data_IF_442929172287
#
_entry.id   IF_442929172287
#
_cell.length_a   1.000
_cell.length_b   1.000
_cell.length_c   1.000
_cell.angle_alpha   90.00
_cell.angle_beta   90.00
_cell.angle_gamma   90.00
#
_symmetry.space_group_name_H-M   'P 1'
#
loop_
_entity.id
_entity.type
_entity.pdbx_description
1 polymer ?
#
# COMPACT_ATOMS: atom_id res chain seq x y z
N UNK A 1 -8.92 26.34 -17.96
CA UNK A 1 -8.39 25.17 -17.16
C UNK A 1 -8.27 24.05 -18.60
N UNK A 2 -6.89 23.89 -18.77
CA UNK A 2 -5.90 22.92 -19.43
C UNK A 2 -6.72 21.86 -19.78
N UNK A 3 -6.98 21.07 -20.99
CA UNK A 3 -7.72 19.62 -20.84
C UNK A 3 -7.12 18.86 -20.94
N UNK A 4 -7.42 18.01 -19.54
CA UNK A 4 -6.52 16.58 -19.14
C UNK A 4 -6.71 16.12 -20.13
N UNK A 5 -5.26 15.35 -20.72
CA UNK A 5 -5.55 14.16 -21.81
C UNK A 5 -5.64 13.21 -21.12
N UNK A 6 -6.57 11.89 -21.53
CA UNK A 6 -6.77 10.95 -20.80
C UNK A 6 -5.74 9.50 -21.85
N UNK A 7 -5.00 8.31 -21.16
CA UNK A 7 -4.17 7.41 -21.23
C UNK A 7 -4.79 6.57 -22.69
N UNK A 8 -4.12 6.32 -23.68
CA UNK A 8 -4.78 5.35 -24.57
C UNK A 8 -3.85 3.98 -24.40
N UNK A 9 -4.08 2.82 -24.68
CA UNK A 9 -3.69 1.84 -24.60
C UNK A 9 -2.32 1.48 -25.72
N UNK A 10 -2.52 2.29 -26.73
CA UNK A 10 -1.65 2.22 -27.74
C UNK A 10 0.01 2.47 -27.58
N UNK A 11 -0.49 3.40 -26.28
CA UNK A 11 0.78 3.89 -25.82
C UNK A 11 1.78 2.90 -24.86
N UNK A 12 1.60 1.48 -24.75
CA UNK A 12 2.15 0.16 -24.60
C UNK A 12 3.04 0.39 -25.52
N UNK A 13 3.00 0.58 -26.78
CA UNK A 13 4.30 0.41 -27.81
C UNK A 13 5.07 1.24 -27.77
N UNK A 14 4.77 2.54 -26.81
CA UNK A 14 5.83 3.44 -26.98
C UNK A 14 6.83 3.53 -25.29
N UNK A 15 6.45 2.11 -25.05
CA UNK A 15 6.97 1.95 -23.18
C UNK A 15 6.08 2.40 -22.06
N UNK A 16 5.33 2.70 -22.20
CA UNK A 16 4.43 3.68 -21.09
C UNK A 16 3.05 2.98 -20.87
N UNK A 17 2.66 2.83 -19.64
CA UNK A 17 1.47 2.43 -18.63
C UNK A 17 0.75 4.04 -18.33
N UNK A 18 -0.13 3.87 -17.34
CA UNK A 18 -1.11 4.98 -16.66
C UNK A 18 -0.83 4.56 -15.25
N UNK A 19 -0.50 5.96 -14.55
CA UNK A 19 -1.08 5.88 -12.79
C UNK A 19 -1.93 6.56 -13.03
N UNK A 20 -3.05 6.38 -11.97
CA UNK A 20 -4.37 7.61 -12.00
C UNK A 20 -3.93 7.97 -10.44
N UNK A 21 -4.01 9.53 -10.06
CA UNK A 21 -3.72 10.32 -9.37
C UNK A 21 -5.36 10.51 -8.55
N UNK A 22 -4.94 10.96 -6.81
CA UNK A 22 -6.62 11.07 -5.96
C UNK A 22 -7.59 12.02 -6.90
N UNK A 23 -7.04 12.69 -7.69
CA UNK A 23 -7.97 13.29 -8.58
C UNK A 23 -8.60 13.46 -9.82
N UNK A 24 -8.16 12.32 -10.27
CA UNK A 24 -8.81 11.19 -11.02
C UNK A 24 -7.75 11.45 -12.74
N UNK A 25 -6.48 12.28 -12.67
CA UNK A 25 -5.82 12.64 -13.46
C UNK A 25 -4.80 11.64 -13.90
N UNK A 26 -4.58 10.88 -15.06
CA UNK A 26 -3.88 10.19 -15.90
C UNK A 26 -2.67 10.99 -15.89
N UNK A 27 -0.98 10.15 -15.91
CA UNK A 27 0.08 10.70 -16.30
C UNK A 27 0.47 9.53 -16.49
N UNK A 28 1.34 9.47 -17.32
CA UNK A 28 2.16 8.55 -18.29
C UNK A 28 3.19 7.90 -17.23
N UNK A 29 3.44 7.07 -17.26
CA UNK A 29 4.55 6.04 -16.76
C UNK A 29 5.34 5.24 -17.09
N UNK A 30 6.81 5.45 -17.61
CA UNK A 30 7.92 4.72 -18.20
C UNK A 30 7.59 3.53 -17.62
N UNK A 31 7.38 1.89 -18.36
CA UNK A 31 7.74 1.00 -17.59
C UNK A 31 9.13 0.24 -17.66
N UNK A 32 10.20 0.92 -18.50
CA UNK A 32 11.41 0.80 -18.45
C UNK A 32 12.64 1.32 -17.17
N UNK A 33 12.38 2.60 -17.18
CA UNK A 33 13.20 3.42 -15.91
C UNK A 33 11.90 3.60 -15.24
N UNK A 34 10.52 3.30 -14.57
CA UNK A 34 9.84 3.55 -13.86
C UNK A 34 9.34 5.37 -13.73
N UNK A 35 9.86 6.16 -14.82
CA UNK A 35 9.63 7.57 -14.56
C UNK A 35 8.58 7.83 -15.15
N UNK A 36 7.82 9.30 -14.11
CA UNK A 36 6.34 9.10 -14.55
C UNK A 36 6.35 10.45 -14.99
N UNK A 37 5.86 11.34 -15.89
CA UNK A 37 5.84 12.48 -16.93
C UNK A 37 4.68 13.21 -16.83
N UNK A 38 4.41 14.56 -17.06
CA UNK A 38 3.12 15.04 -16.68
C UNK A 38 2.35 14.82 -17.50
N UNK A 39 0.76 15.33 -17.60
CA UNK A 39 0.04 14.66 -18.11
C UNK A 39 -0.13 15.34 -19.61
N UNK A 40 0.56 16.63 -19.38
CA UNK A 40 0.93 17.41 -20.78
C UNK A 40 2.18 16.53 -21.67
N UNK A 41 2.67 15.72 -21.46
CA UNK A 41 4.00 15.22 -21.95
C UNK A 41 2.94 13.51 -22.58
N UNK A 42 1.57 13.29 -22.54
CA UNK A 42 0.49 12.42 -22.94
C UNK A 42 0.37 12.28 -24.00
N UNK A 43 1.60 13.04 -25.28
CA UNK A 43 1.37 13.39 -26.63
C UNK A 43 2.40 12.15 -26.87
N UNK A 44 1.77 11.45 -28.22
CA UNK A 44 2.76 10.05 -28.33
C UNK A 44 4.29 10.75 -29.04
N UNK A 45 4.11 11.88 -29.51
CA UNK A 45 5.88 12.25 -29.85
C UNK A 45 6.44 12.42 -28.53
N UNK A 46 6.10 12.68 -27.38
CA UNK A 46 6.62 13.02 -26.47
C UNK A 46 7.41 11.87 -25.78
N UNK A 47 5.81 10.82 -25.88
CA UNK A 47 6.50 9.17 -25.28
C UNK A 47 8.23 8.89 -26.00
N UNK A 48 7.58 9.07 -27.33
CA UNK A 48 8.83 8.46 -28.63
C UNK A 48 10.00 8.88 -28.09
N UNK A 49 9.73 10.60 -27.86
CA UNK A 49 10.90 11.21 -27.98
C UNK A 49 11.81 10.84 -26.35
N UNK A 50 11.09 10.38 -25.30
CA UNK A 50 11.51 9.97 -24.13
C UNK A 50 11.74 8.54 -24.41
N UNK A 51 11.40 7.73 -24.91
CA UNK A 51 11.57 6.30 -25.20
C UNK A 51 13.08 6.16 -26.16
N UNK A 52 13.30 7.24 -27.53
CA UNK A 52 14.05 7.18 -28.26
C UNK A 52 15.70 8.37 -27.42
N UNK A 53 15.49 9.05 -26.56
CA UNK A 53 16.24 9.62 -25.94
C UNK A 53 16.97 8.98 -24.60
N UNK A 54 16.48 8.89 -23.71
CA UNK A 54 16.44 7.74 -22.62
C UNK A 54 16.97 6.20 -22.62
N UNK A 55 16.30 5.84 -23.46
CA UNK A 55 16.45 4.24 -23.88
C UNK A 55 16.44 3.88 -25.69
N UNK A 56 17.50 4.78 -25.98
CA UNK A 56 17.89 4.35 -27.07
C UNK A 56 17.74 3.18 -27.76
N UNK A 57 18.32 1.94 -26.85
CA UNK A 57 18.56 0.28 -27.25
C UNK A 57 17.14 -0.05 -27.02
N UNK A 58 16.01 0.53 -26.86
CA UNK A 58 14.45 -0.01 -27.06
C UNK A 58 13.35 1.27 -28.09
N UNK A 59 14.01 2.20 -28.70
CA UNK A 59 13.29 2.11 -29.29
C UNK A 59 13.24 1.93 -31.13
N UNK A 60 13.56 0.74 -30.99
CA UNK A 60 13.49 0.06 -31.99
C UNK A 60 12.71 -1.67 -31.90
N UNK A 61 12.65 -1.53 -30.50
CA UNK A 61 11.74 -3.03 -29.76
C UNK A 61 10.35 -2.86 -30.82
N UNK A 62 9.87 -4.13 -31.10
CA UNK A 62 8.81 -4.51 -31.23
C UNK A 62 7.66 -4.63 -30.20
N UNK A 63 6.59 -4.61 -30.58
CA UNK A 63 5.19 -4.28 -29.34
C UNK A 63 5.65 -5.53 -28.20
N UNK A 64 5.67 -7.12 -28.58
CA UNK A 64 5.69 -8.03 -28.06
C UNK A 64 6.85 -7.97 -27.29
N UNK A 65 7.84 -7.44 -27.38
CA UNK A 65 9.21 -7.37 -26.46
C UNK A 65 8.91 -6.32 -25.25
N UNK A 66 7.81 -5.08 -25.96
CA UNK A 66 7.91 -3.82 -24.81
C UNK A 66 7.04 -4.79 -24.09
N UNK A 67 5.94 -5.76 -24.21
CA UNK A 67 4.36 -6.03 -23.53
C UNK A 67 5.82 -7.45 -22.35
N UNK A 68 6.29 -8.28 -23.18
CA UNK A 68 7.09 -8.96 -22.10
C UNK A 68 7.79 -8.59 -21.05
N UNK A 69 8.50 -6.85 -21.60
CA UNK A 69 9.28 -5.89 -19.87
C UNK A 69 8.13 -5.21 -19.47
N UNK A 70 6.91 -5.14 -19.99
CA UNK A 70 5.54 -4.71 -18.93
C UNK A 70 5.29 -5.49 -18.32
N UNK A 71 5.25 -6.67 -18.10
CA UNK A 71 5.14 -7.79 -17.28
C UNK A 71 5.50 -7.86 -16.01
N UNK A 72 7.01 -7.75 -15.81
CA UNK A 72 7.69 -7.27 -14.56
C UNK A 72 7.52 -6.01 -14.22
N UNK A 73 7.18 -5.86 -14.84
CA UNK A 73 7.34 -3.52 -14.25
C UNK A 73 5.44 -3.65 -13.35
N UNK A 74 4.21 -4.28 -13.99
CA UNK A 74 3.22 -4.60 -13.35
C UNK A 74 3.34 -5.51 -12.16
N UNK A 75 4.34 -6.58 -12.24
CA UNK A 75 4.48 -7.18 -11.19
C UNK A 75 5.43 -6.94 -9.87
N UNK A 76 6.09 -5.35 -10.48
CA UNK A 76 6.71 -4.94 -9.44
C UNK A 76 5.71 -3.48 -9.25
N UNK A 77 4.46 -3.78 -8.83
CA UNK A 77 3.85 -2.16 -8.06
C UNK A 77 4.61 -1.41 -7.36
N UNK A 78 4.69 -0.07 -7.07
CA UNK A 78 5.64 0.65 -6.70
C UNK A 78 6.10 1.09 -5.47
N UNK A 79 6.24 -0.70 -4.90
CA UNK A 79 6.96 -0.79 -3.55
C UNK A 79 8.51 -1.03 -3.25
N UNK A 80 8.46 -2.54 -3.89
CA UNK A 80 10.03 -3.02 -3.83
C UNK A 80 11.55 -2.00 -4.20
N UNK A 81 11.39 -1.21 -4.89
CA UNK A 81 12.57 0.04 -4.42
C UNK A 81 13.29 0.32 -3.74
N UNK A 82 11.96 0.42 -2.64
CA UNK A 82 12.34 0.75 -1.02
C UNK A 82 12.88 -0.44 -0.16
N UNK A 83 12.62 -1.53 -0.54
CA UNK A 83 12.87 -2.84 0.56
C UNK A 83 11.53 -2.56 0.86
N UNK A 84 10.78 -2.10 0.80
CA UNK A 84 9.45 -2.63 0.91
C UNK A 84 8.49 -3.60 0.32
N UNK A 85 8.72 -4.89 0.89
CA UNK A 85 8.32 -6.43 0.32
C UNK A 85 6.51 -6.07 1.15
N UNK A 86 5.30 -6.19 0.11
CA UNK A 86 4.04 -5.82 0.72
C UNK A 86 4.24 -7.29 1.56
N UNK A 87 3.69 -7.36 3.14
CA UNK A 87 3.31 -8.76 3.67
C UNK A 87 2.70 -9.16 3.19
N UNK A 88 3.00 -10.91 2.98
CA UNK A 88 1.92 -11.44 2.37
C UNK A 88 0.44 -11.46 3.26
N UNK A 89 -0.64 -11.57 2.44
CA UNK A 89 -2.20 -11.30 2.98
C UNK A 89 -2.47 -12.43 3.96
N UNK A 90 -1.85 -13.33 4.71
CA UNK A 90 -1.81 -14.16 6.21
C UNK A 90 -0.89 -13.30 6.90
N UNK A 91 0.40 -12.43 6.24
CA UNK A 91 1.52 -12.03 7.42
C UNK A 91 0.80 -10.45 7.92
N UNK A 92 0.27 -9.91 6.89
CA UNK A 92 -0.97 -8.90 7.20
C UNK A 92 -1.85 -8.94 7.85
N UNK A 93 -2.70 -10.09 7.66
CA UNK A 93 -3.74 -10.23 8.52
C UNK A 93 -3.64 -10.88 9.78
N UNK A 94 -2.23 -11.49 10.39
CA UNK A 94 -1.32 -12.03 11.81
C UNK A 94 -1.06 -10.14 12.20
N UNK A 95 -0.51 -10.02 11.45
CA UNK A 95 -0.07 -8.41 12.43
C UNK A 95 -1.07 -7.45 12.82
N UNK A 96 -2.21 -7.26 12.15
CA UNK A 96 -3.55 -6.85 12.61
C UNK A 96 -4.03 -7.82 13.98
N UNK A 97 -4.40 -8.90 13.63
CA UNK A 97 -4.72 -9.60 14.86
C UNK A 97 -4.23 -9.39 16.11
N UNK A 98 -3.00 -9.45 16.41
CA UNK A 98 -1.72 -9.08 17.45
C UNK A 98 -2.05 -7.63 17.72
N UNK A 99 -2.19 -6.56 16.75
CA UNK A 99 -2.19 -5.66 17.36
C UNK A 99 -4.06 -5.32 17.81
N UNK A 100 -5.06 -5.81 17.35
CA UNK A 100 -6.24 -5.63 18.27
C UNK A 100 -5.78 -6.26 19.70
N UNK A 101 -5.37 -7.46 19.99
CA UNK A 101 -5.13 -8.10 20.71
C UNK A 101 -4.37 -7.09 21.92
N UNK A 102 -3.38 -6.77 21.68
CA UNK A 102 -2.73 -5.67 22.29
C UNK A 102 -3.70 -4.23 22.61
N UNK A 103 -4.09 -3.63 22.05
CA UNK A 103 -5.20 -2.86 21.96
C UNK A 103 -6.00 -2.87 22.98
N UNK A 104 -6.91 -4.44 22.91
CA UNK A 104 -7.58 -4.65 23.63
C UNK A 104 -7.50 -5.24 25.33
N UNK A 105 -5.94 -5.78 25.20
CA UNK A 105 -5.77 -5.66 26.78
C UNK A 105 -5.19 -4.45 26.99
N UNK A 106 -5.25 -3.06 26.55
CA UNK A 106 -4.44 -2.16 26.97
C UNK A 106 -2.94 -1.88 27.25
N UNK A 107 -2.65 -3.22 26.67
CA UNK A 107 -1.16 -3.23 26.59
C UNK A 107 -0.07 -2.57 25.61
N UNK A 108 1.02 -1.76 26.12
CA UNK A 108 2.06 -0.71 25.10
C UNK A 108 2.14 -1.66 24.07
N UNK A 109 2.32 -0.61 22.86
CA UNK A 109 2.83 -1.18 21.45
C UNK A 109 4.10 -1.76 21.73
N UNK A 110 4.86 -1.98 22.30
CA UNK A 110 6.34 -2.42 22.78
C UNK A 110 6.25 -3.90 22.81
N UNK A 111 4.82 -4.43 23.09
CA UNK A 111 5.05 -5.50 23.72
C UNK A 111 5.22 -6.72 22.42
N UNK A 112 4.73 -5.81 21.40
CA UNK A 112 5.05 -6.64 20.23
C UNK A 112 6.55 -7.30 19.55
N UNK A 113 7.36 -6.04 19.43
CA UNK A 113 8.88 -6.31 19.42
C UNK A 113 9.85 -6.96 20.41
N UNK A 114 8.90 -6.86 21.67
CA UNK A 114 10.16 -7.38 22.92
C UNK A 114 9.91 -8.17 23.52
N UNK A 115 8.20 -8.79 23.42
CA UNK A 115 7.50 -10.03 23.83
C UNK A 115 6.67 -11.19 23.07
N UNK A 116 5.91 -11.08 22.17
CA UNK A 116 5.71 -11.32 21.31
C UNK A 116 5.78 -12.20 20.21
N UNK A 117 6.83 -11.03 19.28
CA UNK A 117 7.76 -11.84 18.56
C UNK A 117 9.04 -12.88 18.69
N UNK A 118 9.63 -12.72 19.39
CA UNK A 118 10.42 -13.41 20.27
C UNK A 118 10.10 -14.85 20.19
N UNK A 119 9.08 -14.54 21.51
CA UNK A 119 8.51 -15.88 21.57
C UNK A 119 7.88 -16.50 20.83
N UNK A 120 6.91 -16.14 19.87
CA UNK A 120 6.30 -16.69 18.56
C UNK A 120 7.31 -17.57 17.81
N UNK A 121 8.70 -17.16 17.65
CA UNK A 121 10.07 -17.47 16.49
C UNK A 121 10.77 -18.78 17.38
N UNK A 122 11.01 -18.26 18.89
CA UNK A 122 11.22 -19.68 19.64
C UNK A 122 10.31 -21.00 20.02
N UNK A 123 9.10 -20.78 19.83
CA UNK A 123 8.11 -21.78 20.15
C UNK A 123 7.69 -22.63 18.30
N UNK A 124 8.20 -21.60 17.27
CA UNK A 124 7.89 -22.31 16.00
C UNK A 124 9.11 -22.62 15.32
N UNK A 125 10.02 -22.35 15.84
CA UNK A 125 11.35 -22.99 15.87
C UNK A 125 11.78 -24.28 16.45
N UNK A 126 11.20 -24.51 18.14
CA UNK A 126 11.02 -25.70 18.89
C UNK A 126 10.46 -27.03 18.25
N UNK A 127 9.05 -26.33 17.91
CA UNK A 127 7.85 -27.44 17.91
C UNK A 127 7.82 -27.71 16.34
N UNK A 128 8.21 -26.63 15.34
CA UNK A 128 7.74 -26.90 14.03
C UNK A 128 8.91 -27.30 13.43
N UNK A 129 9.63 -26.45 12.43
CA UNK A 129 10.58 -25.76 11.40
C UNK A 129 11.13 -24.85 11.10
N UNK A 130 12.47 -24.49 11.12
CA UNK A 130 13.18 -23.57 10.95
C UNK A 130 13.05 -22.79 9.16
N UNK A 131 11.92 -23.38 8.66
CA UNK A 131 11.50 -22.75 7.44
C UNK A 131 10.25 -21.94 7.69
N UNK A 132 8.87 -22.33 9.13
CA UNK A 132 8.26 -21.85 9.14
C UNK A 132 8.37 -20.53 9.75
N UNK A 133 9.65 -20.75 10.74
CA UNK A 133 10.18 -19.49 11.43
C UNK A 133 10.40 -18.70 10.72
N UNK A 134 10.95 -18.17 9.52
CA UNK A 134 10.99 -16.97 8.70
C UNK A 134 9.70 -16.64 8.04
N UNK A 135 8.79 -17.30 7.99
CA UNK A 135 7.30 -16.64 7.63
C UNK A 135 6.74 -16.27 8.93
N UNK A 136 6.79 -16.47 9.97
CA UNK A 136 6.36 -15.62 11.20
C UNK A 136 7.32 -14.76 11.53
N UNK A 137 8.30 -14.54 11.28
CA UNK A 137 10.05 -13.64 11.15
C UNK A 137 9.30 -12.17 10.38
N UNK A 138 8.49 -12.73 8.99
CA UNK A 138 7.96 -12.16 7.98
C UNK A 138 7.09 -10.88 8.90
N UNK A 139 6.69 -11.15 9.67
CA UNK A 139 5.06 -10.20 10.84
C UNK A 139 5.90 -8.90 10.55
N UNK A 140 5.54 -8.11 10.98
CA UNK A 140 5.87 -6.87 11.18
C UNK A 140 4.83 -6.63 12.41
N UNK A 141 5.51 -6.45 13.56
CA UNK A 141 4.71 -6.51 14.75
C UNK A 141 5.67 -5.47 15.49
N UNK A 142 6.94 -4.16 14.66
CA UNK A 142 7.06 -3.18 15.48
C UNK A 142 6.18 -2.33 16.40
N UNK A 143 6.86 -1.29 17.51
CA UNK A 143 5.87 -0.48 17.79
C UNK A 143 5.40 0.56 16.73
N UNK A 144 5.76 0.71 15.38
CA UNK A 144 4.77 1.55 14.72
C UNK A 144 4.20 1.12 14.29
N UNK A 145 4.54 -0.21 13.52
CA UNK A 145 3.39 -0.93 12.85
C UNK A 145 2.14 -1.63 13.63
N UNK A 146 2.45 -1.86 15.47
CA UNK A 146 1.33 -1.63 15.96
C UNK A 146 0.36 -0.64 16.33
N UNK A 147 1.36 0.40 16.21
CA UNK A 147 0.70 2.02 16.36
C UNK A 147 -0.28 2.55 15.41
N UNK A 148 0.24 2.02 14.25
CA UNK A 148 -0.48 2.07 12.95
C UNK A 148 -1.53 1.45 12.53
N UNK A 149 -1.29 -0.04 12.77
CA UNK A 149 -2.66 -0.93 12.64
C UNK A 149 -4.04 -0.84 13.43
N UNK A 150 -3.39 -0.40 15.09
CA UNK A 150 -4.38 0.35 15.72
C UNK A 150 -5.02 1.50 15.11
N UNK A 151 -4.57 2.92 14.55
CA UNK A 151 -4.70 3.68 13.98
C UNK A 151 -5.84 3.34 12.71
N UNK A 152 -5.38 2.32 11.83
CA UNK A 152 -6.27 1.82 10.96
C UNK A 152 -7.54 1.29 10.47
N UNK A 153 -7.38 0.23 12.28
CA UNK A 153 -8.55 -0.24 12.62
C UNK A 153 -9.40 0.77 13.18
N UNK A 154 -9.23 1.90 14.20
CA UNK A 154 -10.09 3.30 14.73
C UNK A 154 -11.00 3.46 13.35
N UNK A 155 -9.72 3.99 12.35
CA UNK A 155 -10.41 4.95 11.00
C UNK A 155 -11.87 4.23 10.73
N UNK A 156 -11.08 2.82 10.41
CA UNK A 156 -12.18 2.20 9.67
C UNK A 156 -13.07 1.58 10.27
N UNK A 157 -12.96 1.62 11.59
CA UNK A 157 -14.59 1.93 12.46
C UNK A 157 -15.76 2.89 12.59
N UNK A 158 -14.97 3.84 12.53
CA UNK A 158 -15.35 5.51 12.63
C UNK A 158 -15.93 5.74 11.44
N UNK A 159 -15.61 5.05 10.00
CA UNK A 159 -15.81 5.18 8.54
C UNK A 159 -16.97 4.23 8.70
N UNK A 160 -17.14 3.28 9.27
CA UNK A 160 -18.23 2.43 9.26
C UNK A 160 -19.78 3.20 9.62
N UNK A 161 -19.42 3.52 11.28
CA UNK A 161 -20.37 4.32 11.92
C UNK A 161 -20.76 5.17 11.29
N UNK A 162 -20.17 6.26 10.32
CA UNK A 162 -20.36 7.05 9.59
C UNK A 162 -21.27 7.11 8.72
N UNK A 163 -21.49 5.89 8.05
CA UNK A 163 -21.92 5.33 6.61
C UNK A 163 -23.38 4.66 7.01
N UNK A 164 -23.35 4.07 7.96
CA UNK A 164 -24.50 3.28 9.19
C UNK A 164 -25.33 4.99 9.22
N UNK A 165 -24.67 5.61 9.83
CA UNK A 165 -25.39 6.87 10.47
C UNK A 165 -25.87 7.55 8.96
N UNK A 166 -25.38 8.30 8.13
CA UNK A 166 -25.30 8.52 6.76
C UNK A 166 -26.86 7.67 5.69
N UNK A 167 -26.71 6.57 6.66
CA UNK A 167 -28.22 5.63 5.44
C UNK A 167 -29.27 5.39 6.58
N UNK A 168 -28.76 5.79 7.79
CA UNK A 168 -30.30 5.52 8.36
C UNK A 168 -31.70 6.80 8.30
N UNK A 169 -32.64 6.27 8.29
CA UNK A 169 -33.85 7.56 8.16
C UNK A 169 -34.11 8.11 8.99
N UNK A 170 -33.70 7.77 10.09
CA UNK A 170 -34.08 7.94 11.48
C UNK A 170 -33.06 8.94 12.29
N UNK A 171 -34.01 9.96 12.58
CA UNK A 171 -32.73 10.72 13.85
C UNK A 171 -32.44 10.19 14.67
N UNK A 172 -30.90 10.69 15.28
CA UNK A 172 -30.45 10.29 16.13
C UNK A 172 -29.68 11.24 16.79
N UNK A 173 -29.11 11.19 18.45
CA UNK A 173 -28.58 11.98 19.07
C UNK A 173 -27.41 11.31 19.87
N UNK A 174 -26.46 11.78 20.31
CA UNK A 174 -25.40 11.49 20.93
C UNK A 174 -25.49 12.41 21.91
N UNK A 175 -25.28 11.69 23.19
CA UNK A 175 -24.61 12.22 24.30
C UNK A 175 -23.30 12.17 25.19
N UNK A 176 -23.15 12.95 25.35
CA UNK A 176 -21.44 13.41 25.45
C UNK A 176 -21.64 13.53 27.44
N UNK A 177 -20.46 12.45 28.06
CA UNK A 177 -20.17 12.66 29.13
C UNK A 177 -19.18 13.22 29.44
N UNK A 178 -19.21 13.81 30.33
CA UNK A 178 -18.03 14.87 30.86
C UNK A 178 -17.77 15.00 32.41
N UNK A 179 -16.36 14.18 32.71
CA UNK A 179 -16.21 13.59 34.08
C UNK A 179 -14.84 14.40 33.96
N UNK A 180 -15.15 15.07 35.71
CA UNK A 180 -14.15 15.73 36.51
C UNK A 180 -13.42 15.23 37.16
N UNK A 181 -12.30 15.15 36.96
CA UNK A 181 -11.42 14.62 38.01
C UNK A 181 -11.20 15.61 39.06
N UNK A 182 -11.77 15.57 40.22
CA UNK A 182 -11.46 16.46 41.08
C UNK A 182 -10.48 15.84 42.07
N UNK A 183 -9.07 16.20 42.23
CA UNK A 183 -8.30 15.66 43.11
C UNK A 183 -8.52 17.30 44.17
N UNK A 184 -8.99 16.79 45.54
CA UNK A 184 -8.45 17.51 46.49
C UNK A 184 -7.48 17.63 47.29
#
# INVERSE_FOLDING_TARGET
MSKKRKYDDSYTSFGFTSITERDGTQKPQCFICGKILANGSMKPTKLKEHLASVHPQHASDSLEVLQIKKAPFEKSGTVPKLGFVPPQKPCLEASYKVAYRIARSKKPHTIGESLIKPCALEMVELVCSLEQRKKIESIPLSHDTINSRISDMSTNILEQVIRELDSTPFPFSMQLGVYVNWSW
#
